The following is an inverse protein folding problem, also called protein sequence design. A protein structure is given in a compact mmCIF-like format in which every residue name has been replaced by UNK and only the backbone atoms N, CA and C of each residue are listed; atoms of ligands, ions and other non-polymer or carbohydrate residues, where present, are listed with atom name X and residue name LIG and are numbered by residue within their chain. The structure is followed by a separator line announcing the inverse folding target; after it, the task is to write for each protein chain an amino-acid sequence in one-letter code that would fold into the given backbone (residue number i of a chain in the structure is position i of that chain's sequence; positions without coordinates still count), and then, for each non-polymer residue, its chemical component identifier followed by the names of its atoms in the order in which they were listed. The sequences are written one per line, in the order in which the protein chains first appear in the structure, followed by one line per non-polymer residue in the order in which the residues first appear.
data_IF_197284445494
#
_entry.id   IF_197284445494
#
_cell.length_a   1.000
_cell.length_b   1.000
_cell.length_c   1.000
_cell.angle_alpha   90.00
_cell.angle_beta   90.00
_cell.angle_gamma   90.00
#
_symmetry.space_group_name_H-M   'P 1'
#
loop_
_entity.id
_entity.type
_entity.pdbx_description
1 polymer ?
#
# COMPACT_ATOMS: atom_id res chain seq x y z
N UNK A 1 -17.62 -62.56 5.98
CA UNK A 1 -16.45 -61.73 5.58
C UNK A 1 -15.48 -62.64 4.43
N UNK A 2 -14.89 -63.41 5.32
CA UNK A 2 -13.80 -64.41 4.16
C UNK A 2 -14.52 -64.61 3.05
N UNK A 3 -15.65 -65.30 2.82
CA UNK A 3 -15.69 -65.07 1.38
C UNK A 3 -16.17 -63.85 0.46
N UNK A 4 -16.73 -62.80 1.23
CA UNK A 4 -16.54 -61.31 0.63
C UNK A 4 -15.38 -60.90 0.42
N UNK A 5 -14.28 -61.06 1.02
CA UNK A 5 -13.39 -60.93 1.23
C UNK A 5 -12.40 -61.42 -0.61
N UNK A 6 -12.94 -62.84 -0.05
CA UNK A 6 -12.37 -63.76 -1.06
C UNK A 6 -12.81 -63.46 -2.71
N UNK A 7 -14.35 -63.10 -3.05
CA UNK A 7 -14.84 -62.84 -4.23
C UNK A 7 -14.41 -61.35 -4.42
N UNK A 8 -13.98 -60.11 -3.75
CA UNK A 8 -13.53 -58.99 -4.08
C UNK A 8 -11.91 -58.80 -4.38
N UNK A 9 -11.23 -60.00 -4.01
CA UNK A 9 -9.66 -60.22 -4.62
C UNK A 9 -9.59 -60.87 -5.43
N UNK A 10 -10.43 -61.39 -5.93
CA UNK A 10 -10.69 -62.60 -7.49
C UNK A 10 -11.19 -61.36 -8.40
N UNK A 11 -12.00 -60.61 -8.46
CA UNK A 11 -12.47 -59.42 -9.43
C UNK A 11 -11.36 -58.22 -9.25
N UNK A 12 -10.68 -57.95 -8.07
CA UNK A 12 -9.42 -56.83 -8.27
C UNK A 12 -8.33 -57.46 -9.17
N UNK A 13 -7.74 -59.17 -8.93
CA UNK A 13 -6.85 -59.40 -9.68
C UNK A 13 -7.22 -59.74 -11.16
N UNK A 14 -8.64 -59.85 -11.30
CA UNK A 14 -8.91 -60.13 -12.91
C UNK A 14 -9.02 -58.77 -13.48
N UNK A 15 -9.14 -57.75 -12.84
CA UNK A 15 -9.03 -56.33 -13.39
C UNK A 15 -7.66 -55.78 -13.31
N UNK A 16 -7.19 -56.93 -12.96
CA UNK A 16 -5.59 -56.26 -13.13
C UNK A 16 -5.37 -55.32 -12.27
N UNK A 17 -5.67 -54.70 -11.08
CA UNK A 17 -5.24 -54.08 -10.15
C UNK A 17 -4.27 -54.65 -9.34
N UNK A 18 -2.94 -53.60 -8.94
CA UNK A 18 -2.41 -53.95 -7.84
C UNK A 18 -2.60 -54.59 -6.27
N UNK A 19 -2.72 -55.69 -6.11
CA UNK A 19 -3.07 -56.23 -4.65
C UNK A 19 -1.89 -55.91 -3.60
N UNK A 20 -1.83 -54.82 -2.69
CA UNK A 20 -0.69 -54.63 -1.83
C UNK A 20 0.35 -55.99 -1.24
N UNK A 21 1.25 -56.21 -1.22
CA UNK A 21 2.09 -56.66 -0.48
C UNK A 21 2.19 -56.64 0.83
N UNK A 22 2.27 -55.26 1.37
CA UNK A 22 2.24 -55.30 3.23
C UNK A 22 0.85 -54.57 3.44
N UNK A 23 0.71 -54.40 4.60
CA UNK A 23 -0.65 -54.26 4.91
C UNK A 23 -0.70 -52.37 5.09
N UNK A 24 -2.30 -51.78 4.40
CA UNK A 24 -1.83 -50.12 4.39
C UNK A 24 -2.20 -49.66 5.40
N UNK A 25 -1.22 -48.48 5.83
CA UNK A 25 -1.33 -47.43 6.64
C UNK A 25 -2.69 -46.62 6.98
N UNK A 26 -3.02 -46.06 8.03
CA UNK A 26 -3.74 -45.52 8.61
C UNK A 26 -4.23 -44.53 7.71
N UNK A 27 -3.56 -43.69 7.41
CA UNK A 27 -4.17 -42.88 6.24
C UNK A 27 -4.16 -43.20 4.84
N UNK A 28 -3.78 -44.29 4.61
CA UNK A 28 -4.14 -44.82 2.88
C UNK A 28 -5.79 -45.25 2.69
N UNK A 29 -6.15 -46.27 4.02
CA UNK A 29 -7.05 -46.45 4.48
C UNK A 29 -8.36 -45.75 4.11
N UNK A 30 -7.43 -44.57 5.04
CA UNK A 30 -9.09 -43.32 4.84
C UNK A 30 -9.02 -42.38 3.53
N UNK A 31 -7.99 -41.95 2.68
CA UNK A 31 -7.78 -41.62 1.60
C UNK A 31 -8.33 -42.22 0.85
N UNK A 32 -8.29 -43.52 1.00
CA UNK A 32 -8.99 -44.58 -0.46
C UNK A 32 -10.62 -44.36 -0.15
N UNK A 33 -11.10 -44.86 1.31
CA UNK A 33 -12.17 -44.64 1.69
C UNK A 33 -12.79 -42.95 1.45
N UNK A 34 -12.21 -41.96 1.47
CA UNK A 34 -12.52 -40.71 1.08
C UNK A 34 -12.83 -40.76 -0.21
N UNK A 35 -12.33 -41.04 -1.28
CA UNK A 35 -12.42 -40.64 -3.04
C UNK A 35 -14.31 -41.55 -2.90
N UNK A 36 -14.81 -42.59 -2.09
CA UNK A 36 -16.24 -42.82 -2.63
C UNK A 36 -17.13 -42.32 -0.80
N UNK A 37 -16.57 -41.72 -0.29
CA UNK A 37 -17.83 -40.90 1.00
C UNK A 37 -17.26 -39.86 1.12
N UNK A 38 -16.52 -38.74 0.63
CA UNK A 38 -16.90 -37.25 0.59
C UNK A 38 -17.94 -36.56 1.24
N UNK A 39 -19.22 -37.07 1.26
CA UNK A 39 -20.41 -36.43 1.33
C UNK A 39 -20.47 -37.36 3.20
N UNK A 40 -19.67 -37.74 3.74
CA UNK A 40 -19.68 -38.59 5.10
C UNK A 40 -18.85 -38.06 5.91
N UNK A 41 -17.93 -36.89 5.61
CA UNK A 41 -17.21 -36.17 6.51
C UNK A 41 -18.08 -35.40 7.45
N UNK A 42 -17.26 -34.82 8.32
CA UNK A 42 -17.56 -33.69 9.64
C UNK A 42 -16.81 -33.51 10.28
N UNK A 43 -17.37 -32.16 10.28
CA UNK A 43 -16.45 -31.44 11.35
C UNK A 43 -17.39 -30.88 12.62
N UNK A 44 -16.27 -31.07 13.86
CA UNK A 44 -16.63 -30.95 14.80
C UNK A 44 -17.32 -29.57 15.30
N UNK A 45 -18.57 -28.96 16.08
CA UNK A 45 -18.53 -27.78 16.55
C UNK A 45 -18.13 -27.21 17.70
N UNK A 46 -17.93 -26.29 18.20
CA UNK A 46 -16.80 -26.39 19.36
C UNK A 46 -17.53 -26.28 20.53
N UNK A 47 -18.73 -25.99 20.34
CA UNK A 47 -19.78 -25.84 21.93
C UNK A 47 -20.12 -27.08 21.80
N UNK A 48 -20.75 -28.00 20.51
CA UNK A 48 -21.41 -29.15 21.30
C UNK A 48 -21.07 -30.24 20.84
N UNK A 49 -21.71 -31.24 21.14
CA UNK A 49 -21.41 -32.87 20.72
C UNK A 49 -22.03 -32.82 19.39
N UNK A 50 -21.61 -32.35 18.48
CA UNK A 50 -22.48 -32.66 16.58
C UNK A 50 -21.62 -32.04 15.95
N UNK A 51 -21.27 -32.40 15.02
CA UNK A 51 -20.90 -32.09 13.46
C UNK A 51 -21.67 -31.70 12.42
N UNK A 52 -21.42 -30.33 11.72
CA UNK A 52 -21.40 -30.59 10.47
C UNK A 52 -20.68 -31.27 9.17
N UNK A 53 -22.00 -31.95 8.97
CA UNK A 53 -21.19 -32.24 7.56
C UNK A 53 -21.51 -32.24 6.51
N UNK A 54 -21.30 -32.70 4.91
CA UNK A 54 -21.65 -32.35 4.07
C UNK A 54 -23.00 -31.66 3.93
N UNK A 55 -23.10 -30.54 3.05
CA UNK A 55 -24.64 -30.11 2.60
C UNK A 55 -25.12 -29.11 4.12
N UNK A 56 -24.58 -28.92 5.01
CA UNK A 56 -24.99 -28.51 6.14
C UNK A 56 -25.51 -29.51 7.39
N UNK A 57 -25.58 -30.73 6.97
CA UNK A 57 -26.12 -31.72 7.63
C UNK A 57 -25.31 -32.01 9.06
N UNK A 58 -26.41 -31.88 10.10
CA UNK A 58 -26.00 -31.89 11.35
C UNK A 58 -25.58 -33.54 11.86
N UNK A 59 -24.99 -33.97 12.42
CA UNK A 59 -25.16 -35.09 13.38
C UNK A 59 -23.97 -35.48 14.12
N UNK A 60 -24.30 -36.24 14.99
CA UNK A 60 -23.32 -37.22 16.06
C UNK A 60 -22.81 -38.45 16.09
N UNK A 61 -21.77 -38.39 16.75
CA UNK A 61 -21.19 -39.83 16.69
C UNK A 61 -22.17 -40.40 17.55
N UNK A 62 -22.26 -41.82 17.08
CA UNK A 62 -22.92 -42.99 17.47
C UNK A 62 -22.85 -43.19 19.00
N UNK A 63 -23.27 -43.68 20.09
CA UNK A 63 -22.85 -43.69 21.35
C UNK A 63 -21.75 -44.90 21.56
N UNK A 64 -22.44 -45.73 20.83
CA UNK A 64 -21.16 -47.21 20.63
C UNK A 64 -20.13 -47.16 20.47
N UNK A 65 -19.51 -45.97 19.34
CA UNK A 65 -18.44 -45.78 18.55
C UNK A 65 -17.35 -45.55 19.59
N UNK A 66 -16.08 -45.63 19.71
CA UNK A 66 -15.15 -45.53 20.28
C UNK A 66 -14.70 -44.07 20.60
N UNK A 67 -14.79 -43.59 19.60
CA UNK A 67 -15.02 -41.88 19.44
C UNK A 67 -15.77 -40.92 20.03
N UNK A 68 -17.15 -41.47 20.39
CA UNK A 68 -17.85 -40.90 21.39
C UNK A 68 -17.37 -39.80 22.48
N UNK A 69 -16.72 -40.41 23.51
CA UNK A 69 -16.41 -39.58 24.52
C UNK A 69 -15.32 -38.33 24.42
N UNK A 70 -14.48 -39.05 23.23
CA UNK A 70 -13.68 -38.00 23.03
C UNK A 70 -13.05 -37.87 20.89
N UNK A 71 -14.74 -37.00 20.67
CA UNK A 71 -14.97 -36.96 19.09
C UNK A 71 -13.34 -36.04 18.59
N UNK A 72 -13.05 -35.86 17.37
CA UNK A 72 -12.18 -35.60 16.86
C UNK A 72 -12.34 -34.06 16.80
N UNK A 73 -11.62 -33.56 15.88
CA UNK A 73 -12.35 -31.87 14.41
C UNK A 73 -13.08 -32.76 13.86
N UNK A 74 -12.04 -33.26 13.06
CA UNK A 74 -12.72 -34.23 11.74
C UNK A 74 -12.85 -35.56 12.19
N UNK A 75 -13.95 -35.89 11.43
CA UNK A 75 -14.42 -37.76 10.81
C UNK A 75 -14.64 -37.84 9.78
N UNK A 76 -14.23 -38.92 9.50
CA UNK A 76 -15.60 -39.81 8.45
C UNK A 76 -16.27 -40.63 8.90
N UNK A 77 -17.72 -40.68 9.00
CA UNK A 77 -18.17 -42.02 8.98
C UNK A 77 -18.80 -43.12 8.24
N UNK A 78 -18.83 -44.19 8.25
CA UNK A 78 -18.71 -45.01 7.11
C UNK A 78 -20.58 -45.14 6.24
N UNK A 79 -21.12 -44.34 7.42
CA UNK A 79 -22.88 -44.58 7.28
C UNK A 79 -23.68 -43.03 8.23
N UNK A 80 -24.52 -42.52 7.55
CA UNK A 80 -25.47 -41.51 8.71
C UNK A 80 -26.93 -41.95 8.52
N UNK A 81 -27.19 -42.71 9.41
CA UNK A 81 -28.36 -42.97 10.29
C UNK A 81 -29.53 -42.14 10.82
N UNK A 82 -30.35 -41.86 10.40
CA UNK A 82 -31.67 -40.98 10.87
C UNK A 82 -32.61 -41.80 11.81
N UNK A 83 -32.60 -41.64 13.27
CA UNK A 83 -33.15 -42.53 14.00
C UNK A 83 -34.02 -40.76 15.00
N UNK A 84 -33.41 -41.13 16.12
CA UNK A 84 -34.07 -39.44 17.09
C UNK A 84 -33.44 -38.74 16.76
N UNK A 85 -32.03 -38.76 15.89
CA UNK A 85 -31.53 -37.31 15.35
C UNK A 85 -30.36 -38.63 14.44
N UNK A 86 -29.60 -37.91 13.77
CA UNK A 86 -28.53 -38.16 12.28
C UNK A 86 -28.20 -38.32 12.94
N UNK A 87 -27.15 -40.12 13.14
CA UNK A 87 -26.01 -40.67 13.84
C UNK A 87 -25.31 -41.07 12.96
N UNK A 88 -23.87 -40.98 13.03
CA UNK A 88 -22.94 -41.16 12.14
C UNK A 88 -22.20 -42.56 13.02
N UNK A 89 -21.97 -43.77 11.97
CA UNK A 89 -21.38 -45.04 12.46
C UNK A 89 -20.65 -45.23 11.89
N UNK A 90 -19.63 -46.06 12.71
CA UNK A 90 -18.28 -46.62 11.99
C UNK A 90 -17.12 -45.17 12.16
N UNK A 91 -17.13 -44.81 13.13
CA UNK A 91 -17.01 -43.22 12.43
C UNK A 91 -15.22 -43.62 12.87
N UNK A 92 -14.52 -42.90 12.23
CA UNK A 92 -12.68 -42.56 12.24
C UNK A 92 -12.27 -41.15 11.91
N UNK A 93 -11.50 -41.11 12.70
CA UNK A 93 -10.62 -39.59 12.74
C UNK A 93 -9.75 -39.08 11.33
N UNK A 94 -9.97 -38.35 10.87
CA UNK A 94 -9.44 -37.70 9.47
C UNK A 94 -9.17 -36.50 9.69
N UNK A 95 -7.89 -36.31 8.91
CA UNK A 95 -7.35 -34.95 8.93
C UNK A 95 -7.76 -34.11 7.37
N UNK A 96 -8.11 -33.00 7.57
CA UNK A 96 -8.82 -31.98 6.26
C UNK A 96 -8.39 -31.98 5.24
N UNK A 97 -6.69 -31.97 5.03
CA UNK A 97 -5.51 -32.05 4.09
C UNK A 97 -6.02 -33.77 3.64
N UNK A 98 -6.41 -34.61 4.10
CA UNK A 98 -6.38 -35.71 3.08
C UNK A 98 -7.74 -35.20 2.34
N UNK A 99 -8.47 -34.79 2.46
CA UNK A 99 -9.67 -34.60 1.40
C UNK A 99 -9.42 -33.47 0.13
N UNK A 100 -8.45 -32.48 0.33
CA UNK A 100 -8.38 -31.66 -0.64
C UNK A 100 -7.98 -32.54 -2.31
N UNK A 101 -7.00 -33.64 -2.26
CA UNK A 101 -6.35 -34.30 -3.08
C UNK A 101 -7.29 -35.06 -3.93
N UNK A 102 -8.54 -35.96 -3.27
CA UNK A 102 -9.14 -36.61 -3.70
C UNK A 102 -10.62 -36.02 -4.54
N UNK A 103 -10.92 -34.83 -3.83
CA UNK A 103 -12.08 -33.53 -3.84
C UNK A 103 -11.74 -32.84 -5.15
N UNK A 104 -10.49 -32.86 -5.64
CA UNK A 104 -10.47 -31.45 -6.42
C UNK A 104 -11.82 -31.57 -8.14
N UNK A 105 -12.43 -31.98 -7.88
CA UNK A 105 -13.51 -32.14 -8.99
C UNK A 105 -14.69 -31.38 -8.01
N UNK A 106 -15.11 -31.60 -6.86
CA UNK A 106 -16.01 -31.09 -6.19
C UNK A 106 -15.44 -29.65 -5.33
N UNK A 107 -14.01 -28.97 -4.89
CA UNK A 107 -14.04 -28.15 -3.74
C UNK A 107 -14.36 -26.83 -4.67
N UNK A 108 -14.69 -25.76 -3.77
CA UNK A 108 -14.73 -24.05 -4.51
C UNK A 108 -13.69 -23.78 -3.58
N UNK A 109 -13.05 -22.86 -4.43
CA UNK A 109 -11.88 -21.93 -4.05
C UNK A 109 -12.65 -20.88 -4.05
N UNK A 110 -12.26 -19.80 -3.08
CA UNK A 110 -12.57 -18.31 -2.93
C UNK A 110 -11.46 -18.00 -2.23
N UNK A 111 -10.91 -16.39 -2.20
CA UNK A 111 -9.66 -15.70 -2.68
C UNK A 111 -10.05 -14.40 -1.69
N UNK A 112 -9.26 -14.49 -0.79
CA UNK A 112 -9.89 -13.07 -0.03
C UNK A 112 -8.40 -12.15 0.28
N UNK A 113 -8.57 -10.57 0.46
CA UNK A 113 -7.14 -9.84 1.24
C UNK A 113 -5.80 -9.72 0.18
N UNK A 114 -6.31 -9.63 -1.11
CA UNK A 114 -5.67 -9.41 -2.30
C UNK A 114 -4.42 -8.61 -2.08
N UNK A 115 -2.93 -8.38 -1.60
CA UNK A 115 -2.42 -7.26 -1.13
C UNK A 115 -1.06 -7.30 -1.38
N UNK A 116 -0.26 -6.62 -1.70
CA UNK A 116 1.20 -6.44 -1.97
C UNK A 116 2.19 -6.64 -0.89
N UNK A 117 3.12 -7.53 -0.90
CA UNK A 117 3.88 -8.35 -0.05
C UNK A 117 5.24 -7.86 -0.78
N UNK A 118 5.83 -7.56 -0.02
CA UNK A 118 7.08 -7.01 -0.29
C UNK A 118 8.30 -7.83 -0.26
N UNK A 119 7.88 -8.63 0.70
CA UNK A 119 9.20 -9.82 1.08
C UNK A 119 8.84 -10.89 -0.12
N UNK A 120 7.74 -11.17 -0.42
CA UNK A 120 7.87 -11.57 -1.14
C UNK A 120 7.88 -11.27 -3.19
N UNK A 121 8.04 -9.42 -2.98
CA UNK A 121 8.12 -8.95 -4.22
C UNK A 121 6.95 -9.18 -5.12
N UNK A 122 5.46 -9.97 -4.82
CA UNK A 122 4.57 -10.53 -5.10
C UNK A 122 3.01 -9.72 -4.46
N UNK A 123 1.68 -9.95 -5.35
CA UNK A 123 0.49 -9.80 -4.92
C UNK A 123 0.45 -11.33 -3.97
N UNK A 124 0.16 -11.05 -2.53
CA UNK A 124 -0.58 -12.28 -2.19
C UNK A 124 -1.88 -12.07 -1.49
N UNK A 125 -2.39 -13.55 -1.30
CA UNK A 125 -3.81 -13.66 -1.14
C UNK A 125 -4.23 -14.86 -0.24
N UNK A 126 -4.98 -14.29 0.06
CA UNK A 126 -5.61 -15.48 1.37
C UNK A 126 -6.94 -16.39 0.87
N UNK A 127 -6.44 -17.75 0.18
CA UNK A 127 -7.23 -18.94 -0.07
C UNK A 127 -8.11 -19.78 1.15
N UNK A 128 -9.42 -19.45 0.83
CA UNK A 128 -10.06 -20.98 1.46
C UNK A 128 -10.40 -21.79 1.06
N UNK A 129 -10.46 -23.00 1.04
CA UNK A 129 -11.08 -23.72 -0.13
C UNK A 129 -12.35 -24.92 0.78
N UNK A 130 -13.51 -24.80 0.31
CA UNK A 130 -14.26 -25.52 0.69
C UNK A 130 -14.51 -26.94 0.17
N UNK A 131 -15.00 -27.78 0.85
CA UNK A 131 -16.04 -29.02 -0.23
C UNK A 131 -17.56 -29.12 0.50
N UNK A 132 -18.36 -29.20 -0.24
CA UNK A 132 -19.63 -29.11 0.34
C UNK A 132 -20.14 -28.37 1.84
N UNK A 133 -19.53 -27.18 1.32
CA UNK A 133 -19.79 -26.19 2.73
C UNK A 133 -18.98 -26.15 3.30
N UNK A 134 -17.99 -27.25 3.67
CA UNK A 134 -17.05 -27.61 5.01
C UNK A 134 -15.73 -27.08 4.20
N UNK A 135 -15.35 -26.13 5.51
CA UNK A 135 -13.56 -25.12 5.25
C UNK A 135 -12.61 -26.15 5.41
N UNK A 136 -11.89 -26.88 4.28
CA UNK A 136 -10.86 -28.00 4.44
C UNK A 136 -9.88 -27.08 4.29
N UNK A 137 -9.57 -26.11 4.34
CA UNK A 137 -8.69 -25.01 3.84
C UNK A 137 -9.21 -24.07 4.49
N UNK A 138 -8.99 -23.24 5.78
CA UNK A 138 -9.78 -22.42 6.48
C UNK A 138 -8.62 -20.39 5.75
N UNK A 139 -7.10 -20.70 6.02
CA UNK A 139 -7.00 -19.73 5.38
C UNK A 139 -5.39 -20.20 5.09
N UNK A 140 -5.08 -20.37 3.50
CA UNK A 140 -4.10 -20.71 2.96
C UNK A 140 -3.31 -19.65 1.89
N UNK A 141 -2.54 -18.88 2.79
CA UNK A 141 -2.02 -18.01 1.49
C UNK A 141 -1.03 -18.14 0.17
N UNK A 142 -1.98 -18.40 -0.53
CA UNK A 142 -1.00 -17.90 -2.11
C UNK A 142 -0.76 -17.04 -2.90
N UNK A 143 0.12 -17.42 -3.93
CA UNK A 143 0.73 -16.40 -4.71
C UNK A 143 -0.71 -15.67 -5.73
N UNK A 144 -1.33 -14.53 -6.05
CA UNK A 144 -2.66 -14.43 -6.64
C UNK A 144 -2.15 -13.94 -7.89
N UNK A 145 -1.08 -14.11 -8.60
CA UNK A 145 -0.59 -13.58 -10.09
C UNK A 145 -1.31 -14.75 -11.22
N UNK A 146 -1.89 -15.93 -11.00
CA UNK A 146 -2.81 -16.64 -11.84
C UNK A 146 -4.01 -16.52 -11.40
N UNK A 147 -4.59 -15.83 -10.51
CA UNK A 147 -5.97 -15.65 -10.08
C UNK A 147 -6.33 -14.30 -11.29
N UNK A 148 -5.61 -13.37 -11.09
CA UNK A 148 -6.03 -11.83 -11.02
C UNK A 148 -4.71 -11.14 -11.56
N UNK A 149 -4.53 -11.34 -12.99
CA UNK A 149 -3.30 -10.64 -13.18
C UNK A 149 -2.99 -9.14 -13.25
N UNK A 150 -4.04 -9.04 -13.23
CA UNK A 150 -4.68 -7.50 -14.21
C UNK A 150 -4.59 -6.59 -11.87
N UNK A 151 -5.37 -7.00 -11.80
CA UNK A 151 -5.07 -6.44 -9.86
C UNK A 151 -3.86 -6.56 -9.66
N UNK A 152 -3.10 -7.82 -9.44
CA UNK A 152 -1.92 -7.80 -9.57
C UNK A 152 -0.87 -7.09 -10.11
N UNK A 153 -0.53 -6.52 -11.40
CA UNK A 153 0.06 -5.09 -11.94
C UNK A 153 -0.45 -3.81 -10.95
N UNK A 154 -1.78 -3.31 -11.14
CA UNK A 154 -1.99 -2.30 -10.15
C UNK A 154 -1.47 -2.40 -8.94
N UNK A 155 -1.81 -3.12 -8.20
CA UNK A 155 -1.01 -3.41 -6.54
C UNK A 155 0.33 -3.38 -6.72
N UNK A 156 0.90 -3.73 -7.70
CA UNK A 156 2.47 -3.81 -7.80
C UNK A 156 2.95 -2.19 -8.27
N UNK A 157 1.93 -1.55 -9.50
CA UNK A 157 2.63 -0.21 -10.05
C UNK A 157 2.08 0.69 -8.45
N UNK A 158 1.23 0.58 -7.50
CA UNK A 158 0.54 1.70 -6.81
C UNK A 158 1.46 1.22 -5.82
N UNK A 159 1.70 0.45 -4.80
CA UNK A 159 2.62 -0.30 -3.42
C UNK A 159 4.11 -0.20 -4.37
N UNK A 160 4.40 -0.72 -4.92
CA UNK A 160 5.42 -1.23 -5.22
C UNK A 160 7.05 0.02 -5.80
N UNK A 161 6.11 0.36 -7.04
CA UNK A 161 7.12 1.72 -7.38
C UNK A 161 6.41 3.31 -7.15
N UNK A 162 5.28 3.17 -6.87
CA UNK A 162 4.53 4.80 -6.10
C UNK A 162 4.65 4.90 -4.91
N UNK A 163 4.06 4.34 -3.93
CA UNK A 163 4.00 4.41 -2.58
C UNK A 163 5.72 3.86 -2.28
N UNK A 164 6.78 3.37 -2.72
CA UNK A 164 7.69 2.92 -2.29
C UNK A 164 7.87 1.86 -1.79
N UNK A 165 7.42 0.68 -1.64
CA UNK A 165 6.98 -0.42 -1.34
C UNK A 165 7.77 -1.72 -1.61
N UNK A 166 9.10 -0.88 -2.03
CA UNK A 166 9.80 -2.42 -2.85
C UNK A 166 11.52 -1.85 -2.79
N UNK A 167 11.97 -3.08 -2.19
CA UNK A 167 12.93 -3.60 -1.77
C UNK A 167 13.91 -3.87 -3.24
N UNK A 168 14.40 -2.77 -3.96
CA UNK A 168 15.23 -3.44 -5.27
C UNK A 168 16.37 -2.45 -5.38
N UNK A 169 17.23 -3.03 -6.32
CA UNK A 169 18.90 -2.32 -6.77
C UNK A 169 18.69 -1.43 -7.90
N UNK A 170 17.63 -1.10 -8.60
CA UNK A 170 17.55 -1.12 -9.79
C UNK A 170 17.74 1.00 -9.28
N UNK A 171 18.70 1.19 -10.76
CA UNK A 171 19.45 2.87 -10.15
C UNK A 171 18.06 4.09 -10.33
N UNK A 172 16.96 3.89 -11.44
CA UNK A 172 16.30 4.78 -11.91
C UNK A 172 15.15 5.04 -10.35
N UNK A 173 14.91 3.71 -9.66
CA UNK A 173 13.60 3.83 -8.45
C UNK A 173 14.69 4.78 -7.17
N UNK A 174 16.09 4.30 -6.85
CA UNK A 174 16.47 5.44 -6.32
C UNK A 174 16.43 6.55 -6.54
N UNK A 175 16.62 6.87 -7.31
CA UNK A 175 16.81 8.89 -8.05
C UNK A 175 15.26 9.07 -8.23
N UNK A 176 14.42 8.57 -8.50
CA UNK A 176 12.78 8.73 -8.44
C UNK A 176 12.45 8.89 -6.96
N UNK A 177 12.99 8.04 -5.78
CA UNK A 177 12.45 8.62 -4.51
C UNK A 177 12.89 9.57 -4.63
N UNK A 178 14.45 9.70 -4.45
CA UNK A 178 15.03 10.74 -4.01
C UNK A 178 14.81 11.89 -4.73
N UNK A 179 14.12 12.24 -5.68
CA UNK A 179 13.49 13.42 -6.35
C UNK A 179 12.19 13.79 -5.96
N UNK A 180 11.28 12.87 -5.90
CA UNK A 180 9.98 12.66 -4.90
C UNK A 180 10.81 13.93 -3.27
N UNK A 181 11.00 12.88 -2.84
CA UNK A 181 11.56 13.45 -1.01
C UNK A 181 11.91 14.59 -1.11
N UNK A 182 12.95 15.21 -2.67
CA UNK A 182 13.65 16.55 -2.82
C UNK A 182 12.55 17.68 -2.74
N UNK A 183 10.55 17.15 -3.26
CA UNK A 183 9.86 17.91 -3.98
C UNK A 183 8.87 18.32 -2.96
N UNK A 184 8.90 16.78 -1.79
CA UNK A 184 7.92 16.67 -0.82
C UNK A 184 8.73 18.22 0.00
N UNK A 185 10.02 17.63 0.22
CA UNK A 185 10.51 18.75 1.04
C UNK A 185 10.79 20.41 0.43
N UNK A 186 10.51 20.47 -1.17
CA UNK A 186 9.79 21.87 -1.27
C UNK A 186 8.51 22.00 -1.08
N UNK A 187 7.52 21.95 -1.34
CA UNK A 187 5.93 22.29 -0.56
C UNK A 187 6.00 22.37 0.61
N UNK A 188 6.33 21.37 1.66
CA UNK A 188 6.65 21.64 3.09
C UNK A 188 7.19 23.24 3.40
N UNK A 189 7.94 23.79 2.67
CA UNK A 189 8.77 25.17 2.72
C UNK A 189 8.13 26.11 1.82
N UNK A 190 7.48 25.84 0.77
CA UNK A 190 6.55 26.65 0.46
C UNK A 190 4.77 27.26 0.26
N UNK A 191 4.80 26.43 1.50
CA UNK A 191 3.32 26.40 1.78
C UNK A 191 2.42 26.27 0.82
N UNK A 192 2.65 25.79 -0.39
CA UNK A 192 2.01 24.96 -1.59
C UNK A 192 1.75 23.44 -1.53
N UNK A 193 0.80 22.83 -0.86
CA UNK A 193 0.24 21.30 -1.33
C UNK A 193 -0.25 20.85 -2.45
N UNK A 194 -0.02 21.46 -3.21
CA UNK A 194 0.00 21.56 -5.07
C UNK A 194 0.60 21.40 -5.84
N UNK A 195 2.25 21.26 -5.71
CA UNK A 195 3.22 21.34 -6.20
C UNK A 195 3.43 19.93 -6.81
N UNK A 196 3.39 18.79 -5.92
CA UNK A 196 3.91 17.79 -6.26
C UNK A 196 2.45 16.92 -6.82
N UNK A 197 2.95 16.19 -7.82
CA UNK A 197 1.88 15.50 -8.88
C UNK A 197 1.07 14.51 -7.61
N UNK A 198 -0.59 14.19 -8.37
CA UNK A 198 -1.01 13.16 -6.50
C UNK A 198 -0.54 11.33 -7.26
N UNK A 199 -0.65 10.70 -6.47
CA UNK A 199 -0.03 9.27 -6.53
C UNK A 199 -0.70 8.50 -7.88
N UNK A 200 -2.03 8.48 -8.41
CA UNK A 200 -3.07 8.35 -9.10
C UNK A 200 -1.66 9.10 -10.84
N UNK A 201 -1.29 10.07 -10.80
CA UNK A 201 -0.65 10.36 -12.16
C UNK A 201 1.14 9.85 -11.86
N UNK A 202 1.13 9.70 -10.76
CA UNK A 202 2.49 8.55 -11.00
C UNK A 202 2.25 7.24 -11.18
N UNK A 203 1.07 6.46 -11.28
CA UNK A 203 0.51 5.35 -11.62
C UNK A 203 0.15 5.15 -12.68
N UNK A 204 -0.04 6.03 -13.40
CA UNK A 204 -0.49 6.22 -14.59
C UNK A 204 0.82 6.97 -15.96
N UNK A 205 1.95 7.54 -15.29
CA UNK A 205 3.24 7.50 -15.95
C UNK A 205 3.68 5.63 -16.12
N UNK A 206 3.48 5.62 -15.19
CA UNK A 206 4.59 3.73 -14.62
C UNK A 206 3.76 2.51 -15.60
N UNK A 207 2.05 2.79 -15.62
CA UNK A 207 1.44 1.72 -16.30
C UNK A 207 1.42 2.26 -17.63
N UNK A 208 1.90 3.60 -18.28
CA UNK A 208 2.08 3.65 -19.74
C UNK A 208 3.17 3.26 -20.60
N UNK A 209 3.98 2.73 -19.75
CA UNK A 209 5.45 2.65 -19.62
C UNK A 209 5.73 1.09 -19.67
N UNK A 210 5.48 0.66 -18.53
CA UNK A 210 5.43 -0.70 -18.31
C UNK A 210 4.92 -1.73 -18.75
N UNK A 211 5.63 -2.84 -19.54
CA UNK A 211 4.18 -4.24 -20.07
C UNK A 211 3.76 -4.53 -19.14
N UNK A 212 2.41 -4.67 -20.17
CA UNK A 212 1.10 -5.25 -19.20
C UNK A 212 1.45 -6.80 -18.20
N UNK A 213 2.31 -7.30 -19.06
CA UNK A 213 2.77 -8.65 -18.32
C UNK A 213 3.86 -8.64 -16.83
N UNK A 214 3.73 -7.15 -16.89
CA UNK A 214 4.70 -7.19 -15.52
C UNK A 214 3.60 -6.95 -13.96
N UNK A 215 3.50 -7.95 -13.57
CA UNK A 215 2.72 -8.16 -12.43
C UNK A 215 3.46 -8.25 -11.68
N UNK A 216 4.76 -8.66 -11.23
CA UNK A 216 5.46 -8.61 -10.01
C UNK A 216 7.04 -8.40 -9.74
N UNK A 217 7.64 -7.99 -8.80
CA UNK A 217 8.71 -7.60 -9.21
C UNK A 217 10.17 -8.66 -9.71
N UNK A 218 9.74 -10.14 -9.71
CA UNK A 218 10.56 -10.68 -11.13
C UNK A 218 9.87 -10.82 -11.88
N UNK A 219 8.65 -10.35 -12.89
CA UNK A 219 8.46 -10.22 -13.99
C UNK A 219 9.00 -8.76 -14.08
N UNK A 220 9.05 -7.46 -13.62
CA UNK A 220 9.50 -6.41 -13.66
C UNK A 220 11.38 -6.49 -13.85
N UNK A 221 12.08 -7.33 -13.30
CA UNK A 221 13.48 -7.39 -13.51
C UNK A 221 13.65 -8.05 -14.34
N UNK A 222 12.64 -9.04 -15.46
CA UNK A 222 12.65 -9.86 -16.51
C UNK A 222 12.86 -8.67 -17.52
N UNK A 223 11.80 -7.91 -17.64
CA UNK A 223 11.19 -6.92 -18.29
C UNK A 223 12.24 -5.84 -18.71
N UNK A 224 12.71 -5.26 -17.43
CA UNK A 224 13.68 -4.41 -17.46
C UNK A 224 15.09 -4.09 -18.04
N UNK A 225 16.00 -5.62 -17.80
CA UNK A 225 16.73 -5.92 -17.65
C UNK A 225 16.92 -5.98 -20.06
N UNK A 226 15.68 -5.94 -20.74
CA UNK A 226 15.61 -5.30 -22.01
C UNK A 226 15.50 -3.94 -22.15
N UNK A 227 14.09 -3.44 -21.22
CA UNK A 227 13.73 -2.08 -21.36
C UNK A 227 14.76 -1.09 -21.34
N UNK A 228 16.03 -1.45 -20.52
CA UNK A 228 16.64 -0.76 -19.97
C UNK A 228 17.81 -0.22 -20.86
N UNK A 229 18.37 -1.48 -22.09
CA UNK A 229 19.04 -1.45 -22.74
C UNK A 229 18.60 -0.67 -23.80
N UNK A 230 17.73 -0.76 -24.66
CA UNK A 230 16.98 0.29 -25.70
C UNK A 230 16.68 1.57 -24.92
N UNK A 231 16.11 1.80 -23.81
CA UNK A 231 15.55 2.56 -23.24
C UNK A 231 16.24 3.28 -21.73
N UNK A 232 17.00 3.38 -21.16
CA UNK A 232 17.73 3.64 -20.07
C UNK A 232 16.87 4.31 -18.67
N UNK A 233 16.65 5.47 -19.69
CA UNK A 233 15.83 6.70 -18.98
C UNK A 233 14.41 6.56 -18.69
N UNK A 234 13.68 5.24 -19.39
CA UNK A 234 12.28 5.31 -19.77
C UNK A 234 11.56 5.99 -18.63
N UNK A 235 12.09 4.99 -17.53
CA UNK A 235 11.43 5.19 -16.07
C UNK A 235 11.25 6.55 -15.13
N UNK A 236 12.52 7.04 -15.33
CA UNK A 236 13.11 8.06 -14.72
C UNK A 236 11.87 9.38 -14.27
N UNK A 237 11.98 10.00 -13.26
CA UNK A 237 11.01 10.97 -13.35
C UNK A 237 11.96 12.67 -13.99
N UNK A 238 11.27 13.07 -14.79
CA UNK A 238 12.31 14.70 -15.11
C UNK A 238 11.12 15.65 -13.74
N UNK A 239 11.70 16.72 -12.83
CA UNK A 239 11.61 17.27 -12.35
C UNK A 239 10.26 18.05 -12.75
N UNK A 240 9.49 18.51 -14.19
CA UNK A 240 9.02 19.10 -14.36
C UNK A 240 8.05 18.41 -14.48
N UNK A 241 7.49 16.90 -14.53
CA UNK A 241 6.59 16.16 -14.21
C UNK A 241 6.47 15.96 -13.07
N UNK A 242 6.72 15.93 -12.11
CA UNK A 242 6.62 15.69 -10.94
C UNK A 242 5.81 16.87 -10.20
N UNK A 243 6.13 17.84 -10.78
CA UNK A 243 5.09 19.31 -10.66
C UNK A 243 3.74 19.71 -11.41
N UNK A 244 2.56 19.91 -10.26
CA UNK A 244 1.36 20.64 -11.15
C UNK A 244 2.13 21.79 -11.68
N UNK A 245 1.39 22.39 -13.12
CA UNK A 245 1.52 22.95 -13.75
C UNK A 245 0.73 24.47 -13.29
N UNK A 246 1.44 25.07 -13.21
CA UNK A 246 1.44 26.61 -12.53
C UNK A 246 2.10 26.45 -10.52
N UNK A 247 2.74 25.53 -10.46
CA UNK A 247 3.42 25.63 -9.48
C UNK A 247 4.84 25.94 -9.89
N UNK A 248 5.67 25.72 -11.23
CA UNK A 248 7.20 25.90 -11.33
C UNK A 248 7.46 27.30 -11.09
N UNK A 249 7.04 28.11 -10.40
CA UNK A 249 7.69 29.21 -9.79
C UNK A 249 8.74 29.32 -8.38
N UNK A 250 8.38 28.42 -7.85
CA UNK A 250 8.98 28.24 -6.29
C UNK A 250 10.53 27.53 -6.31
N UNK A 251 11.36 28.21 -6.29
CA UNK A 251 12.56 27.47 -6.16
C UNK A 251 13.34 27.25 -4.85
N UNK A 252 14.09 26.86 -4.83
CA UNK A 252 15.57 26.59 -3.14
C UNK A 252 15.57 28.00 -2.58
N UNK A 253 15.73 28.67 -3.59
CA UNK A 253 16.04 29.97 -3.44
C UNK A 253 15.20 31.21 -2.67
N UNK A 254 13.95 30.81 -3.03
CA UNK A 254 12.93 31.47 -2.39
C UNK A 254 12.79 30.72 -1.20
N UNK A 255 13.11 29.82 -0.64
CA UNK A 255 13.32 29.40 0.45
C UNK A 255 14.38 28.73 1.57
N UNK A 256 15.44 29.58 1.66
CA UNK A 256 17.11 29.06 1.92
C UNK A 256 17.33 28.53 3.06
N UNK A 257 17.83 27.60 3.71
CA UNK A 257 17.97 27.26 4.65
C UNK A 257 19.04 27.77 6.30
N UNK A 258 19.35 29.41 5.49
CA UNK A 258 20.20 29.84 6.21
C UNK A 258 19.74 31.61 6.03
N UNK A 259 19.79 32.22 6.73
CA UNK A 259 19.57 33.67 6.61
C UNK A 259 21.03 34.08 6.62
N UNK A 260 21.35 35.11 6.06
CA UNK A 260 22.88 35.53 5.90
C UNK A 260 22.54 37.28 6.33
N UNK A 261 22.74 37.70 7.12
CA UNK A 261 23.62 39.12 7.97
C UNK A 261 24.59 39.39 8.23
N UNK A 262 25.44 40.22 6.89
CA UNK A 262 26.93 40.42 7.12
C UNK A 262 27.62 38.91 7.15
N UNK A 263 28.60 38.96 8.43
CA UNK A 263 28.86 37.81 8.28
C UNK A 263 28.56 36.08 8.94
N UNK A 264 27.27 36.58 9.66
CA UNK A 264 26.57 35.63 10.33
C UNK A 264 25.72 34.71 9.42
N UNK A 265 25.85 33.49 9.59
CA UNK A 265 24.71 32.64 9.10
C UNK A 265 23.86 31.85 10.14
N UNK A 266 22.93 31.90 10.00
CA UNK A 266 21.72 32.10 11.04
C UNK A 266 21.02 30.86 10.55
N UNK A 267 20.72 29.99 11.19
CA UNK A 267 19.94 28.78 10.28
C UNK A 267 18.03 29.10 10.44
N UNK A 268 17.33 28.90 9.69
CA UNK A 268 16.28 28.69 9.15
C UNK A 268 15.45 27.71 9.62
N UNK A 269 14.38 27.42 10.46
CA UNK A 269 13.72 26.70 10.34
C UNK A 269 11.97 26.67 9.50
N UNK A 270 11.15 26.10 9.50
CA UNK A 270 9.32 26.25 9.01
C UNK A 270 8.95 25.40 9.50
N UNK A 271 7.54 26.00 10.07
CA UNK A 271 6.91 25.26 10.84
C UNK A 271 5.90 25.78 10.52
N UNK A 272 4.67 25.09 9.89
CA UNK A 272 3.37 25.48 9.18
C UNK A 272 2.19 24.43 10.17
N UNK A 273 1.65 25.43 11.52
CA UNK A 273 0.73 25.06 12.07
C UNK A 273 0.09 25.64 12.67
N UNK A 274 -1.29 26.45 12.23
CA UNK A 274 -2.25 27.40 12.49
C UNK A 274 -2.44 27.82 13.76
N UNK A 275 -2.10 28.22 14.94
CA UNK A 275 -2.20 28.55 16.39
C UNK A 275 -1.08 27.61 16.95
N UNK A 276 0.32 27.44 16.55
CA UNK A 276 1.32 26.66 17.21
C UNK A 276 2.07 28.11 17.23
N UNK A 277 2.68 28.32 18.44
CA UNK A 277 3.64 29.49 18.84
C UNK A 277 4.94 29.55 17.59
N UNK A 278 5.47 28.38 17.11
CA UNK A 278 6.54 28.51 15.99
C UNK A 278 5.88 28.80 14.73
N UNK A 279 4.31 28.52 14.14
CA UNK A 279 3.99 28.76 12.95
C UNK A 279 4.48 29.93 12.08
N UNK A 280 4.85 29.71 10.96
CA UNK A 280 6.20 30.69 10.65
C UNK A 280 7.42 30.36 9.87
N UNK A 281 8.07 31.22 10.06
CA UNK A 281 10.05 30.93 9.80
C UNK A 281 10.28 31.64 10.59
N UNK A 282 11.45 30.75 11.53
CA UNK A 282 11.95 30.60 12.61
C UNK A 282 13.38 30.63 12.24
N UNK A 283 13.97 31.78 12.91
CA UNK A 283 15.53 32.23 12.93
C UNK A 283 15.99 31.76 14.08
N UNK A 284 17.07 30.60 14.12
CA UNK A 284 17.51 30.34 15.16
C UNK A 284 18.86 31.01 15.23
N UNK A 285 19.01 31.63 16.61
CA UNK A 285 20.11 32.87 16.93
C UNK A 285 20.72 32.41 18.30
N UNK A 286 21.99 31.91 18.06
CA UNK A 286 23.15 31.44 18.93
C UNK A 286 23.40 32.42 19.71
N UNK A 287 22.99 31.83 21.26
CA UNK A 287 23.35 33.00 22.49
C UNK A 287 24.42 33.64 22.48
N UNK A 288 25.82 32.99 21.92
CA UNK A 288 26.90 34.07 21.80
C UNK A 288 26.82 35.10 20.61
N UNK A 289 25.77 35.05 19.88
CA UNK A 289 25.82 35.65 18.24
C UNK A 289 24.89 36.93 18.51
N UNK A 290 23.88 36.69 19.55
CA UNK A 290 22.59 36.94 20.16
C UNK A 290 23.31 38.97 19.79
N UNK A 291 24.63 39.74 20.44
CA UNK A 291 24.28 41.00 20.56
C UNK A 291 25.09 41.48 19.55
N UNK A 292 25.33 40.50 18.44
CA UNK A 292 25.97 40.81 17.13
C UNK A 292 24.70 41.03 15.87
N UNK A 293 23.79 40.71 16.37
CA UNK A 293 22.31 40.03 15.39
C UNK A 293 22.13 41.45 15.39
N UNK A 294 21.56 42.09 13.89
CA UNK A 294 21.12 43.28 13.90
C UNK A 294 19.14 42.93 13.67
N UNK A 295 18.39 43.83 13.93
CA UNK A 295 17.05 44.19 13.51
C UNK A 295 16.79 44.14 12.28
N UNK A 296 17.69 45.10 11.67
CA UNK A 296 17.80 45.35 10.14
C UNK A 296 18.04 44.15 9.23
N UNK A 297 16.53 44.02 8.31
CA UNK A 297 16.66 43.22 7.29
C UNK A 297 15.57 42.36 7.05
N UNK A 298 15.47 41.53 8.64
CA UNK A 298 14.69 40.84 8.51
C UNK A 298 13.19 41.43 8.40
N UNK A 299 12.74 42.56 8.04
CA UNK A 299 11.41 43.10 7.77
C UNK A 299 11.27 42.67 6.12
N UNK A 300 12.26 42.57 5.52
CA UNK A 300 12.34 41.89 3.96
C UNK A 300 11.56 40.39 4.14
N UNK A 301 11.58 39.93 5.00
CA UNK A 301 11.11 38.43 4.99
C UNK A 301 12.30 37.69 4.17
N UNK A 302 11.88 36.28 3.93
CA UNK A 302 12.61 35.02 2.83
C UNK A 302 11.80 35.76 1.52
N UNK A 303 12.69 35.12 0.34
CA UNK A 303 12.20 35.65 -0.89
C UNK A 303 10.61 35.11 -1.27
N UNK A 304 10.51 33.94 -0.72
CA UNK A 304 9.40 32.75 -1.24
C UNK A 304 7.74 33.98 -0.43
N UNK A 305 8.42 34.36 0.51
CA UNK A 305 7.32 34.84 1.80
C UNK A 305 7.04 36.75 1.27
N UNK A 306 7.83 37.28 0.61
CA UNK A 306 8.41 38.63 0.30
C UNK A 306 6.48 39.47 -0.23
N UNK A 307 6.71 38.42 -1.34
CA UNK A 307 5.22 38.97 -2.17
C UNK A 307 4.00 38.89 -1.29
N UNK A 308 3.85 37.79 -0.86
CA UNK A 308 2.52 37.74 0.61
C UNK A 308 2.69 38.98 1.58
N UNK A 309 3.90 39.53 2.28
CA UNK A 309 4.54 40.41 3.12
C UNK A 309 4.17 42.04 2.76
N UNK A 310 4.16 42.23 0.77
CA UNK A 310 4.08 43.12 0.59
C UNK A 310 2.47 43.17 0.10
N UNK A 311 1.48 42.49 -0.39
CA UNK A 311 -0.04 42.40 -0.60
C UNK A 311 -0.45 42.80 0.73
N UNK A 312 -0.38 42.11 1.99
CA UNK A 312 -0.73 42.25 3.44
C UNK A 312 -0.39 44.13 3.93
N UNK A 313 0.58 44.17 3.70
CA UNK A 313 1.08 45.99 3.79
C UNK A 313 0.36 46.84 3.16
N UNK A 314 0.36 46.08 1.94
CA UNK A 314 -0.58 47.51 0.57
C UNK A 314 -2.36 47.43 1.10
N UNK A 315 -2.22 45.69 1.55
CA UNK A 315 -3.98 45.91 1.81
C UNK A 315 -3.95 46.49 3.73
N UNK A 316 -3.20 46.61 4.17
CA UNK A 316 -3.39 47.08 5.54
C UNK A 316 -3.27 48.53 5.73
N UNK A 317 -2.76 48.81 4.61
CA UNK A 317 -2.83 51.06 3.98
C UNK A 317 -4.27 51.33 4.90
N UNK A 318 -4.59 52.05 5.06
CA UNK A 318 -5.86 52.89 5.54
C UNK A 318 -6.61 53.24 3.86
N UNK A 319 -8.02 53.49 3.85
CA UNK A 319 -8.68 52.87 2.92
C UNK A 319 -8.87 54.33 1.76
N UNK A 320 -8.33 55.29 2.05
CA UNK A 320 -7.96 56.47 1.17
C UNK A 320 -6.97 56.47 0.49
N UNK A 321 -5.59 55.79 1.35
CA UNK A 321 -4.62 55.58 0.43
C UNK A 321 -4.57 54.29 -0.41
N UNK A 322 -5.16 53.08 -0.12
CA UNK A 322 -4.86 51.66 -0.55
C UNK A 322 -5.61 51.57 -1.49
N UNK A 323 -6.94 52.81 -1.85
CA UNK A 323 -7.40 52.97 -3.06
C UNK A 323 -6.73 52.55 -4.56
N UNK A 324 -5.75 53.92 -4.55
CA UNK A 324 -4.38 54.04 -5.20
C UNK A 324 -3.83 52.60 -5.77
N UNK A 325 -3.73 51.40 -5.04
CA UNK A 325 -3.06 50.48 -4.98
C UNK A 325 -3.45 49.23 -5.50
N UNK A 326 -5.01 49.39 -6.27
CA UNK A 326 -5.61 48.21 -6.66
C UNK A 326 -5.64 47.92 -8.31
N UNK A 327 -5.16 46.52 -8.59
CA UNK A 327 -5.29 45.52 -7.46
C UNK A 327 -3.88 45.41 -6.96
N UNK A 328 -3.73 45.14 -5.52
CA UNK A 328 -2.24 45.14 -4.98
C UNK A 328 -1.45 43.76 -5.11
N UNK A 329 -1.96 42.54 -5.56
CA UNK A 329 -1.11 41.77 -6.59
C UNK A 329 -0.23 42.55 -7.35
N UNK A 330 -0.64 43.22 -8.26
CA UNK A 330 0.42 44.07 -9.57
C UNK A 330 1.51 44.99 -8.86
N UNK A 331 0.67 45.28 -7.54
CA UNK A 331 1.60 46.78 -7.45
C UNK A 331 2.75 46.19 -6.58
N UNK A 332 2.55 44.95 -6.05
CA UNK A 332 3.45 44.10 -5.07
C UNK A 332 4.47 43.49 -6.11
N UNK A 333 3.90 43.06 -7.50
CA UNK A 333 5.09 42.53 -8.47
C UNK A 333 5.82 43.36 -9.02
N UNK A 334 5.25 44.82 -9.23
CA UNK A 334 5.87 45.98 -10.02
C UNK A 334 6.83 46.64 -8.85
N UNK A 335 6.61 46.09 -7.61
CA UNK A 335 7.50 46.57 -6.43
C UNK A 335 9.04 45.82 -6.05
N UNK A 336 8.33 44.38 -6.62
CA UNK A 336 9.62 43.65 -6.16
C UNK A 336 10.38 43.38 -7.77
N UNK A 337 9.98 43.85 -8.42
CA UNK A 337 11.03 43.91 -9.96
C UNK A 337 11.67 45.33 -9.85
N UNK A 338 11.30 46.40 -9.04
CA UNK A 338 12.30 47.38 -9.29
C UNK A 338 13.11 47.86 -7.97
N UNK A 339 12.82 47.39 -6.73
CA UNK A 339 13.49 47.16 -5.27
C UNK A 339 14.59 46.16 -5.35
N UNK A 340 16.00 46.51 -4.76
CA UNK A 340 16.82 46.11 -4.34
C UNK A 340 16.56 45.54 -3.08
N UNK A 341 16.32 44.10 -3.04
CA UNK A 341 16.33 43.70 -1.51
C UNK A 341 17.37 43.96 -0.55
N UNK A 342 17.03 44.40 0.75
CA UNK A 342 18.00 44.74 1.89
C UNK A 342 19.04 45.56 1.71
N UNK A 343 18.55 46.87 0.80
CA UNK A 343 19.96 48.00 0.56
C UNK A 343 18.94 49.35 0.74
N UNK A 344 17.80 48.68 1.57
CA UNK A 344 17.05 49.97 2.17
C UNK A 344 16.09 49.15 3.12
N UNK A 345 15.69 49.58 4.67
CA UNK A 345 14.81 49.08 5.15
C UNK A 345 13.10 48.95 4.22
N UNK A 346 12.62 47.33 4.38
CA UNK A 346 11.58 47.31 3.84
C UNK A 346 10.36 48.33 3.82
N UNK A 347 10.18 48.92 4.19
CA UNK A 347 8.96 50.12 4.70
C UNK A 347 9.84 51.25 3.72
N UNK A 348 10.53 51.81 4.03
CA UNK A 348 11.17 53.07 3.32
C UNK A 348 11.64 52.95 1.79
N UNK A 349 11.96 51.37 1.14
CA UNK A 349 11.87 50.92 0.23
C UNK A 349 10.34 51.04 -0.78
N UNK A 350 9.40 50.25 -0.22
CA UNK A 350 8.03 50.87 -0.08
C UNK A 350 7.36 52.01 -0.46
N UNK A 351 7.56 52.53 0.51
CA UNK A 351 7.01 53.89 0.29
C UNK A 351 8.43 54.65 -0.87
N UNK A 352 9.01 54.77 -0.72
CA UNK A 352 9.49 55.11 -2.22
C UNK A 352 9.41 54.97 -3.48
N UNK A 353 9.22 53.09 -3.76
CA UNK A 353 8.79 52.75 -4.86
C UNK A 353 7.24 53.07 -5.39
N UNK A 354 6.58 52.79 -4.23
CA UNK A 354 4.75 53.12 -4.42
C UNK A 354 4.44 54.66 -4.51
N UNK A 355 5.46 55.88 -4.14
CA UNK A 355 5.49 56.95 -4.82
C UNK A 355 5.93 57.57 -5.86
N UNK A 356 7.12 56.80 -6.14
CA UNK A 356 7.09 56.79 -7.40
C UNK A 356 6.48 56.06 -8.97
N UNK A 357 5.35 55.24 -8.00
CA UNK A 357 4.66 54.75 -9.23
C UNK A 357 3.22 55.17 -9.28
N UNK A 358 3.18 56.14 -7.91
CA UNK A 358 1.20 56.47 -8.01
C UNK A 358 1.35 57.72 -7.85
N UNK A 359 2.71 58.50 -7.59
CA UNK A 359 2.06 59.89 -6.94
C UNK A 359 1.72 60.66 -5.41
N UNK A 360 1.10 59.45 -4.87
CA UNK A 360 0.82 59.47 -3.39
C UNK A 360 1.71 59.96 -2.25
N UNK A 361 1.54 60.63 -1.79
CA UNK A 361 2.68 61.23 -0.59
C UNK A 361 1.41 60.86 0.65
#
# INVERSE_FOLDING_TARGET
WQDIYTQLRQVVKELGLPINSEPAEYREIHTALLTGLLSHIGMKDADKQEFTGARNARFSIFPGSGLFKKPPKWTMVAELVETSRLWGRIAARIEPEWVEPVAQHLIKRSYSEPHWERAQGAVMATEKVTVYGLPIVGARKVNYSQIDPALCRELFIRHALVEGDWQTRHAFFRENLKLRAEIEELEHKSRRRDILVDDETLFEFYDQRISHDVISARHFDAWWKQASRETPDLLNFEKSMLIKEGAEQVSKLDYPNFWHQGNLKLRLSYQFEPGADADGVTVHIPLPLLNQVEEAGFEWQIPGLRRELIIALIKSLPKPVRRNFVPAPNYAEAFLGRATPLELPLLDSLERELRKMTGVT
#
